data_IF_084449574230
#
_entry.id   IF_084449574230
#
_cell.length_a   1.000
_cell.length_b   1.000
_cell.length_c   1.000
_cell.angle_alpha   90.00
_cell.angle_beta   90.00
_cell.angle_gamma   90.00
#
_symmetry.space_group_name_H-M   'P 1'
#
loop_
_entity.id
_entity.type
_entity.pdbx_description
1 polymer ?
#
# COMPACT_ATOMS: atom_id res chain seq x y z
N UNK A 1 -27.62 -55.99 19.92
CA UNK A 1 -28.75 -56.20 19.89
C UNK A 1 -29.52 -56.17 18.72
N UNK A 2 -29.94 -56.74 18.26
CA UNK A 2 -29.29 -57.25 17.09
C UNK A 2 -30.21 -56.85 15.64
N UNK A 3 -30.90 -56.00 15.25
CA UNK A 3 -31.43 -55.59 14.16
C UNK A 3 -31.76 -54.22 13.98
N UNK A 4 -30.47 -53.20 14.97
CA UNK A 4 -30.95 -51.77 14.35
C UNK A 4 -29.30 -51.32 14.51
N UNK A 5 -29.30 -50.59 13.06
CA UNK A 5 -28.22 -49.93 12.71
C UNK A 5 -28.13 -48.27 13.21
N UNK A 6 -27.04 -47.65 13.19
CA UNK A 6 -26.81 -46.05 14.49
C UNK A 6 -25.84 -45.83 12.66
N UNK A 7 -27.42 -44.74 12.39
CA UNK A 7 -26.93 -43.69 10.76
C UNK A 7 -26.26 -42.59 11.63
N UNK A 8 -25.56 -41.98 11.62
CA UNK A 8 -25.19 -40.60 11.74
C UNK A 8 -24.33 -39.65 10.42
N UNK A 9 -25.37 -38.96 10.50
CA UNK A 9 -24.79 -37.34 9.49
C UNK A 9 -24.77 -36.29 9.90
N UNK A 10 -24.42 -35.58 9.56
CA UNK A 10 -24.13 -33.94 9.94
C UNK A 10 -25.33 -33.05 8.59
N UNK A 11 -25.75 -32.29 9.25
CA UNK A 11 -26.57 -31.27 8.33
C UNK A 11 -26.50 -30.00 9.13
N UNK A 12 -26.58 -28.76 8.21
CA UNK A 12 -26.70 -27.35 8.26
C UNK A 12 -27.61 -26.73 7.58
N UNK A 13 -27.68 -25.86 8.35
CA UNK A 13 -29.17 -24.62 7.96
C UNK A 13 -28.48 -23.39 7.34
N UNK A 14 -26.72 -23.42 6.82
CA UNK A 14 -25.79 -22.77 6.66
C UNK A 14 -25.57 -21.39 7.34
N UNK A 15 -25.85 -21.79 8.95
CA UNK A 15 -25.49 -20.90 9.99
C UNK A 15 -24.58 -21.47 10.70
N UNK A 16 -25.09 -23.15 11.10
CA UNK A 16 -24.18 -23.72 12.10
C UNK A 16 -24.66 -25.25 11.20
N UNK A 17 -23.53 -26.04 11.93
CA UNK A 17 -24.05 -27.95 11.77
C UNK A 17 -23.81 -28.53 13.03
N UNK A 18 -24.73 -29.68 12.78
CA UNK A 18 -25.43 -30.01 14.14
C UNK A 18 -25.33 -31.74 13.38
N UNK A 19 -25.05 -32.59 14.48
CA UNK A 19 -25.10 -33.95 13.66
C UNK A 19 -26.38 -34.75 14.50
N UNK A 20 -26.72 -35.45 13.80
CA UNK A 20 -27.57 -36.61 13.73
C UNK A 20 -27.47 -37.65 14.11
N UNK A 21 -28.25 -38.48 14.88
CA UNK A 21 -28.16 -39.54 15.45
C UNK A 21 -29.05 -40.18 15.28
N UNK A 22 -29.72 -41.15 14.45
CA UNK A 22 -30.72 -41.89 14.58
C UNK A 22 -30.48 -43.81 14.67
N UNK A 23 -31.62 -44.58 15.28
CA UNK A 23 -31.57 -45.42 14.84
C UNK A 23 -32.44 -46.35 14.09
N UNK A 24 -31.84 -47.25 13.17
CA UNK A 24 -32.55 -47.36 12.26
C UNK A 24 -32.82 -49.28 12.21
N UNK A 25 -33.90 -49.61 11.57
CA UNK A 25 -33.78 -51.36 11.47
C UNK A 25 -33.24 -51.61 10.33
N UNK A 26 -32.19 -52.55 10.41
CA UNK A 26 -31.87 -53.16 9.14
C UNK A 26 -31.87 -53.64 8.00
N UNK A 27 -33.65 -53.54 8.01
CA UNK A 27 -34.75 -53.80 6.64
C UNK A 27 -35.13 -52.58 5.90
N UNK A 28 -34.79 -51.00 7.16
CA UNK A 28 -35.10 -50.00 6.20
C UNK A 28 -33.97 -49.21 5.75
N UNK A 29 -33.09 -50.01 5.89
CA UNK A 29 -31.55 -49.18 5.73
C UNK A 29 -31.39 -48.44 4.28
N UNK A 30 -31.73 -49.77 3.53
CA UNK A 30 -31.62 -49.55 1.92
C UNK A 30 -32.37 -47.99 1.61
N UNK A 31 -33.64 -48.48 1.82
CA UNK A 31 -34.48 -46.69 1.27
C UNK A 31 -34.19 -45.81 2.18
N UNK A 32 -33.51 -45.54 3.79
CA UNK A 32 -32.99 -44.26 4.14
C UNK A 32 -31.75 -43.90 3.48
N UNK A 33 -30.54 -45.20 3.58
CA UNK A 33 -29.35 -44.40 2.69
C UNK A 33 -29.31 -44.19 1.15
N UNK A 34 -31.08 -44.48 0.33
CA UNK A 34 -31.11 -43.79 -0.79
C UNK A 34 -32.01 -42.67 -0.47
N UNK A 35 -32.67 -42.14 0.02
CA UNK A 35 -33.42 -40.82 0.01
C UNK A 35 -32.12 -39.73 1.05
N UNK A 36 -31.18 -40.49 1.79
CA UNK A 36 -30.16 -39.41 2.43
C UNK A 36 -28.71 -38.96 1.94
N UNK A 37 -28.28 -38.56 0.67
CA UNK A 37 -27.41 -38.25 0.22
C UNK A 37 -27.17 -36.88 0.44
N UNK A 38 -25.92 -37.09 0.46
CA UNK A 38 -25.03 -35.46 0.57
C UNK A 38 -25.72 -34.67 -0.45
N UNK A 39 -25.89 -33.14 0.13
CA UNK A 39 -26.25 -31.97 -0.44
C UNK A 39 -28.20 -32.22 -0.42
N UNK A 40 -28.88 -33.44 0.27
CA UNK A 40 -29.79 -33.49 -0.01
C UNK A 40 -30.97 -32.64 1.07
N UNK A 41 -31.85 -31.40 0.94
CA UNK A 41 -32.55 -31.04 1.45
C UNK A 41 -33.69 -31.87 2.66
N UNK A 42 -33.36 -31.59 3.80
CA UNK A 42 -34.46 -32.17 4.59
C UNK A 42 -34.77 -31.90 5.95
N UNK A 43 -35.96 -32.21 6.65
CA UNK A 43 -36.65 -31.76 7.53
C UNK A 43 -36.73 -32.23 8.55
N UNK A 44 -36.32 -32.25 9.44
CA UNK A 44 -36.00 -33.32 10.74
C UNK A 44 -36.78 -33.11 12.00
N UNK A 45 -37.19 -34.17 12.73
CA UNK A 45 -37.82 -33.93 13.82
C UNK A 45 -37.28 -34.91 14.63
N UNK A 46 -36.45 -34.64 15.75
CA UNK A 46 -36.08 -34.79 16.60
C UNK A 46 -35.69 -34.76 18.28
N UNK A 47 -34.84 -34.61 18.80
CA UNK A 47 -34.56 -33.63 20.35
C UNK A 47 -33.23 -33.82 20.26
N UNK A 48 -32.70 -31.94 20.45
CA UNK A 48 -31.41 -32.33 20.62
C UNK A 48 -30.83 -32.14 21.88
N UNK A 49 -30.03 -32.94 22.45
CA UNK A 49 -29.63 -33.63 23.29
C UNK A 49 -27.83 -33.49 23.24
N UNK A 50 -27.37 -33.46 24.79
CA UNK A 50 -25.66 -33.44 24.60
C UNK A 50 -25.57 -34.99 24.73
N UNK A 51 -24.78 -35.54 23.59
CA UNK A 51 -24.53 -37.10 23.19
C UNK A 51 -23.13 -37.68 24.33
N UNK A 52 -23.73 -38.58 25.25
CA UNK A 52 -22.77 -38.79 26.27
C UNK A 52 -21.40 -39.56 25.97
N UNK A 53 -21.35 -39.72 24.96
CA UNK A 53 -19.97 -40.16 24.51
C UNK A 53 -18.69 -39.59 23.63
N UNK A 54 -19.18 -37.87 23.07
CA UNK A 54 -18.46 -36.88 22.42
C UNK A 54 -18.57 -35.75 22.85
N UNK A 55 -19.88 -35.54 23.80
CA UNK A 55 -19.75 -34.44 24.54
C UNK A 55 -20.35 -33.47 23.85
N UNK A 56 -20.98 -33.79 22.35
CA UNK A 56 -21.35 -32.65 21.35
C UNK A 56 -22.80 -32.26 21.75
N UNK A 57 -23.41 -30.97 20.95
CA UNK A 57 -24.71 -31.20 21.02
C UNK A 57 -24.70 -32.03 19.42
N UNK A 58 -26.39 -32.82 19.87
CA UNK A 58 -26.47 -33.36 18.79
C UNK A 58 -28.08 -33.89 18.52
N UNK A 59 -28.91 -34.22 17.62
CA UNK A 59 -30.53 -34.06 17.69
C UNK A 59 -30.05 -35.79 17.24
N UNK A 60 -30.96 -36.03 18.58
CA UNK A 60 -31.47 -37.91 18.60
C UNK A 60 -32.47 -37.68 18.94
N UNK A 61 -33.09 -39.34 19.27
CA UNK A 61 -34.64 -39.73 19.27
C UNK A 61 -35.41 -39.30 18.06
N UNK A 62 -34.84 -39.63 16.67
CA UNK A 62 -35.36 -38.86 15.15
C UNK A 62 -36.54 -39.57 14.99
N UNK A 63 -37.52 -38.71 15.03
CA UNK A 63 -39.02 -39.44 14.70
C UNK A 63 -39.32 -39.01 13.34
N UNK A 64 -39.04 -38.34 12.38
CA UNK A 64 -39.25 -38.32 11.12
C UNK A 64 -38.04 -37.33 10.38
N UNK A 65 -37.79 -38.02 9.24
CA UNK A 65 -37.08 -37.29 8.09
C UNK A 65 -37.83 -36.86 7.11
N UNK A 66 -38.15 -35.92 6.30
CA UNK A 66 -38.62 -35.33 4.82
C UNK A 66 -37.68 -34.85 4.05
N UNK A 67 -37.51 -34.69 2.89
CA UNK A 67 -37.03 -34.72 1.89
C UNK A 67 -37.92 -33.32 1.43
N UNK A 68 -37.47 -32.28 1.50
CA UNK A 68 -37.74 -30.89 1.12
C UNK A 68 -37.27 -30.52 -0.07
N UNK A 69 -37.61 -29.23 -0.72
CA UNK A 69 -36.90 -28.48 -1.86
C UNK A 69 -35.91 -27.81 -1.34
N UNK A 70 -34.87 -27.53 -2.84
CA UNK A 70 -33.63 -26.42 -2.38
C UNK A 70 -34.16 -25.80 -2.15
N UNK A 71 -33.93 -24.84 -0.64
CA UNK A 71 -34.00 -23.65 -0.29
C UNK A 71 -32.94 -22.64 -0.54
N UNK A 72 -31.57 -22.90 -1.00
CA UNK A 72 -30.63 -22.11 -1.00
C UNK A 72 -31.14 -20.85 -2.10
N UNK A 73 -30.65 -19.74 -1.95
CA UNK A 73 -30.45 -18.45 -2.70
C UNK A 73 -29.58 -18.17 -3.48
N UNK A 74 -29.15 -18.35 -4.57
CA UNK A 74 -28.24 -18.10 -5.35
C UNK A 74 -28.17 -16.85 -5.32
N UNK A 75 -26.74 -16.18 -5.02
CA UNK A 75 -26.85 -14.57 -5.55
C UNK A 75 -26.83 -14.79 -7.23
N UNK A 76 -27.03 -13.61 -7.63
CA UNK A 76 -27.13 -13.53 -9.13
C UNK A 76 -26.90 -11.90 -9.53
N UNK A 77 -26.12 -11.63 -10.53
CA UNK A 77 -25.54 -10.33 -11.20
C UNK A 77 -26.67 -10.40 -12.18
N UNK A 78 -27.72 -9.34 -11.14
CA UNK A 78 -29.35 -8.81 -12.52
C UNK A 78 -28.54 -7.89 -13.49
N UNK A 79 -27.15 -7.44 -13.06
CA UNK A 79 -27.41 -6.01 -14.03
C UNK A 79 -27.38 -6.18 -15.36
N UNK A 80 -28.03 -5.33 -16.08
CA UNK A 80 -28.29 -5.18 -17.54
C UNK A 80 -26.81 -5.18 -18.32
N UNK A 81 -25.77 -4.76 -17.84
CA UNK A 81 -24.33 -4.59 -18.22
C UNK A 81 -23.69 -5.05 -17.52
N UNK A 82 -22.71 -5.93 -17.88
CA UNK A 82 -21.86 -6.83 -16.98
C UNK A 82 -20.80 -6.08 -16.99
N UNK A 83 -19.68 -6.00 -15.77
CA UNK A 83 -18.66 -5.71 -15.45
C UNK A 83 -17.50 -6.27 -15.87
N UNK A 84 -16.13 -6.60 -16.30
CA UNK A 84 -15.16 -7.22 -15.75
C UNK A 84 -14.37 -6.56 -14.64
N UNK A 85 -14.18 -7.97 -13.66
CA UNK A 85 -13.64 -7.69 -12.59
C UNK A 85 -12.01 -7.41 -13.19
N UNK A 86 -11.18 -6.34 -12.65
CA UNK A 86 -9.76 -6.58 -12.85
C UNK A 86 -8.81 -6.28 -11.86
N UNK A 87 -9.58 -6.84 -10.62
CA UNK A 87 -8.66 -6.64 -9.11
C UNK A 87 -9.84 -7.61 -8.57
N UNK A 88 -8.95 -8.72 -8.43
CA UNK A 88 -9.34 -10.08 -7.56
C UNK A 88 -8.36 -10.83 -7.02
N UNK A 89 -8.82 -11.38 -5.94
CA UNK A 89 -7.78 -12.24 -5.27
C UNK A 89 -8.45 -13.99 -4.58
N UNK A 90 -7.58 -14.51 -5.03
CA UNK A 90 -7.93 -15.86 -4.57
C UNK A 90 -7.20 -16.24 -3.33
N UNK A 91 -7.53 -17.56 -2.75
CA UNK A 91 -6.90 -18.09 -1.87
C UNK A 91 -5.36 -18.21 -1.93
N UNK A 92 -4.86 -17.61 -3.01
CA UNK A 92 -3.07 -17.61 -3.06
C UNK A 92 -2.90 -16.64 -2.97
N UNK A 93 -3.79 -15.39 -2.60
CA UNK A 93 -3.13 -13.74 -1.95
C UNK A 93 -2.79 -14.46 -0.44
N UNK A 94 -1.98 -14.33 0.56
CA UNK A 94 -1.56 -14.93 1.99
C UNK A 94 -2.28 -13.63 2.73
N UNK A 95 -3.35 -13.96 3.39
CA UNK A 95 -4.10 -13.28 4.28
C UNK A 95 -5.04 -12.64 3.85
N UNK A 96 -5.50 -12.68 2.71
CA UNK A 96 -6.32 -11.87 2.00
C UNK A 96 -7.60 -12.75 1.42
N UNK A 97 -7.02 -13.23 0.37
CA UNK A 97 -8.21 -14.45 0.00
C UNK A 97 -8.35 -15.79 0.32
N UNK A 98 -10.01 -15.80 0.62
CA UNK A 98 -10.30 -17.40 0.69
C UNK A 98 -11.18 -18.57 0.06
N UNK A 99 -11.15 -17.96 -1.12
CA UNK A 99 -12.32 -18.18 -2.38
C UNK A 99 -11.29 -19.28 -3.60
N UNK A 100 -11.31 -20.49 -3.79
CA UNK A 100 -11.13 -20.96 -4.86
C UNK A 100 -10.41 -20.33 -6.53
N UNK A 101 -9.86 -20.15 -7.25
CA UNK A 101 -9.89 -19.74 -8.13
C UNK A 101 -10.64 -20.16 -9.18
N UNK A 102 -11.36 -21.55 -8.82
CA UNK A 102 -12.17 -22.19 -10.13
C UNK A 102 -13.81 -21.63 -9.84
N UNK A 103 -13.57 -21.38 -8.62
CA UNK A 103 -15.43 -21.10 -8.05
C UNK A 103 -15.53 -19.49 -8.19
N UNK A 104 -14.08 -18.61 -8.41
CA UNK A 104 -14.50 -17.32 -8.43
C UNK A 104 -14.63 -17.06 -10.17
N UNK A 105 -13.97 -18.04 -11.02
CA UNK A 105 -13.68 -17.80 -12.76
C UNK A 105 -15.67 -17.96 -12.84
N UNK A 106 -15.67 -19.30 -12.28
CA UNK A 106 -16.90 -20.17 -12.23
C UNK A 106 -17.89 -19.41 -11.92
N UNK A 107 -18.17 -18.72 -10.98
CA UNK A 107 -19.29 -17.82 -10.94
C UNK A 107 -19.34 -16.09 -11.46
N UNK A 108 -17.92 -15.62 -12.31
CA UNK A 108 -18.06 -14.84 -13.50
C UNK A 108 -19.00 -15.25 -14.54
N UNK A 109 -18.28 -16.32 -14.77
CA UNK A 109 -18.74 -17.35 -16.29
C UNK A 109 -20.52 -17.08 -15.90
N UNK A 110 -20.93 -18.04 -14.95
CA UNK A 110 -22.71 -18.47 -14.80
C UNK A 110 -23.09 -17.04 -14.78
N UNK A 111 -22.50 -16.12 -14.56
CA UNK A 111 -23.59 -14.98 -14.63
C UNK A 111 -22.83 -13.84 -15.69
N UNK A 112 -22.63 -14.49 -16.54
CA UNK A 112 -22.35 -13.79 -17.68
C UNK A 112 -21.66 -12.68 -18.13
N UNK A 113 -20.73 -12.80 -17.00
CA UNK A 113 -19.33 -11.34 -17.42
C UNK A 113 -18.55 -11.82 -18.38
N UNK A 114 -17.64 -11.28 -19.58
CA UNK A 114 -17.56 -10.95 -20.27
C UNK A 114 -15.76 -11.66 -20.21
N UNK A 115 -15.26 -11.30 -19.32
CA UNK A 115 -14.23 -11.75 -18.57
C UNK A 115 -13.94 -11.15 -17.07
N UNK A 116 -12.76 -12.07 -16.26
CA UNK A 116 -12.25 -11.83 -15.24
C UNK A 116 -10.50 -12.03 -14.84
N UNK A 117 -10.29 -10.58 -14.41
CA UNK A 117 -8.88 -10.85 -14.38
C UNK A 117 -8.38 -11.59 -12.59
N UNK A 118 -7.87 -12.20 -12.43
CA UNK A 118 -6.95 -12.59 -11.36
C UNK A 118 -5.84 -12.30 -10.91
N UNK A 119 -5.36 -11.25 -9.59
CA UNK A 119 -4.45 -10.90 -9.83
C UNK A 119 -4.56 -10.67 -8.10
N UNK A 120 -3.65 -11.82 -7.67
CA UNK A 120 -3.16 -12.12 -6.43
C UNK A 120 -2.08 -11.60 -6.19
N UNK A 121 -1.80 -11.37 -4.46
CA UNK A 121 -0.45 -10.55 -3.98
C UNK A 121 0.70 -11.15 -4.45
N UNK A 122 1.56 -10.64 -5.57
CA UNK A 122 2.78 -10.89 -5.80
C UNK A 122 2.98 -12.44 -6.18
N UNK A 123 2.01 -13.33 -6.76
CA UNK A 123 1.83 -14.71 -6.98
C UNK A 123 1.41 -14.72 -8.67
N UNK A 124 1.51 -15.87 -8.69
CA UNK A 124 0.84 -16.44 -10.31
C UNK A 124 0.52 -17.71 -9.75
N UNK A 125 0.26 -18.32 -8.69
CA UNK A 125 -0.53 -19.94 -8.76
C UNK A 125 -1.98 -19.85 -8.90
N UNK A 126 -2.48 -19.54 -9.02
CA UNK A 126 -3.80 -19.66 -9.40
C UNK A 126 -3.97 -19.94 -10.82
N UNK A 127 -3.13 -19.08 -11.84
CA UNK A 127 -3.02 -19.08 -13.41
C UNK A 127 -3.53 -21.00 -13.74
N UNK A 128 -2.34 -21.62 -13.55
CA UNK A 128 -2.99 -23.32 -13.91
C UNK A 128 -4.45 -23.63 -13.72
N UNK A 129 -5.14 -23.30 -12.43
CA UNK A 129 -6.35 -23.61 -11.92
C UNK A 129 -7.35 -22.63 -12.87
N UNK A 130 -7.22 -21.61 -13.04
CA UNK A 130 -7.93 -20.53 -14.07
C UNK A 130 -7.83 -21.52 -15.38
N UNK A 131 -7.19 -21.42 -15.92
CA UNK A 131 -6.98 -22.05 -17.07
C UNK A 131 -7.42 -23.61 -17.48
N UNK A 132 -7.28 -24.27 -16.23
CA UNK A 132 -7.89 -25.65 -16.66
C UNK A 132 -9.40 -25.48 -16.59
N UNK A 133 -10.17 -24.66 -15.80
CA UNK A 133 -11.24 -23.77 -16.17
C UNK A 133 -11.92 -23.78 -17.39
N UNK A 134 -11.06 -23.07 -17.98
CA UNK A 134 -11.21 -21.86 -19.31
C UNK A 134 -11.63 -23.48 -20.47
N UNK A 135 -10.30 -24.26 -20.20
CA UNK A 135 -9.96 -25.24 -20.74
C UNK A 135 -11.81 -26.78 -21.18
N UNK A 136 -12.00 -26.53 -20.16
CA UNK A 136 -13.32 -27.17 -20.01
C UNK A 136 -14.94 -26.44 -20.30
N UNK A 137 -14.30 -25.23 -20.82
CA UNK A 137 -15.65 -24.77 -21.52
C UNK A 137 -15.54 -24.88 -23.19
N UNK A 138 -16.54 -24.29 -23.94
CA UNK A 138 -16.83 -24.80 -25.76
C UNK A 138 -15.57 -23.88 -26.48
N UNK A 139 -15.01 -24.55 -26.93
CA UNK A 139 -13.97 -23.84 -27.83
C UNK A 139 -14.76 -22.40 -28.23
N UNK A 140 -15.93 -22.44 -28.69
CA UNK A 140 -16.85 -20.65 -29.37
C UNK A 140 -16.95 -20.21 -27.52
N UNK A 141 -17.05 -20.54 -26.55
CA UNK A 141 -17.17 -19.87 -25.28
C UNK A 141 -16.55 -18.11 -25.46
N UNK A 142 -17.19 -16.71 -25.67
CA UNK A 142 -16.08 -15.49 -25.50
C UNK A 142 -15.70 -15.87 -24.79
N UNK A 143 -15.76 -15.95 -22.92
CA UNK A 143 -14.98 -16.03 -21.67
C UNK A 143 -13.75 -15.90 -21.74
N UNK A 144 -13.38 -14.61 -21.12
CA UNK A 144 -11.69 -15.15 -20.79
C UNK A 144 -11.76 -14.57 -18.91
N UNK A 145 -9.96 -15.52 -18.48
CA UNK A 145 -9.66 -14.92 -17.61
C UNK A 145 -8.57 -14.18 -18.33
N UNK A 146 -8.23 -13.20 -17.52
CA UNK A 146 -7.20 -11.83 -17.59
C UNK A 146 -5.98 -12.77 -16.76
N UNK A 147 -4.92 -12.61 -16.87
CA UNK A 147 -3.90 -12.95 -16.43
C UNK A 147 -3.33 -12.00 -15.74
N UNK A 148 -3.03 -11.13 -14.13
CA UNK A 148 -2.41 -10.10 -13.25
C UNK A 148 -1.94 -10.42 -12.18
N UNK A 149 -1.06 -9.75 -11.82
CA UNK A 149 -0.55 -9.64 -10.02
C UNK A 149 -1.11 -8.24 -9.65
N UNK A 150 -1.24 -8.20 -8.50
CA UNK A 150 -1.12 -7.18 -7.63
C UNK A 150 0.23 -6.93 -7.19
N UNK A 151 1.46 -6.33 -7.54
CA UNK A 151 2.49 -5.86 -7.23
C UNK A 151 2.45 -4.69 -6.73
N UNK A 152 3.93 -5.29 -5.90
CA UNK A 152 4.45 -4.25 -4.69
C UNK A 152 5.58 -3.27 -5.25
N UNK A 153 5.14 -2.65 -5.78
CA UNK A 153 6.06 -1.59 -7.14
C UNK A 153 6.80 -0.51 -5.83
N UNK A 154 7.89 -0.10 -6.24
CA UNK A 154 8.79 0.48 -5.44
C UNK A 154 9.77 1.35 -6.42
N UNK A 155 9.31 2.82 -6.47
CA UNK A 155 9.64 4.20 -6.99
C UNK A 155 11.39 4.56 -7.00
N UNK A 156 11.91 3.52 -7.39
CA UNK A 156 13.19 3.70 -7.16
C UNK A 156 14.44 4.69 -8.05
N UNK A 157 13.44 5.01 -9.27
CA UNK A 157 13.75 5.93 -10.00
C UNK A 157 13.21 7.21 -9.84
N UNK A 158 12.95 7.78 -8.64
CA UNK A 158 13.19 9.52 -7.91
C UNK A 158 14.34 9.40 -7.66
N UNK A 159 14.76 10.49 -8.06
CA UNK A 159 16.19 11.31 -8.12
C UNK A 159 16.21 11.96 -6.70
N UNK A 160 17.69 11.49 -6.31
CA UNK A 160 18.09 12.19 -4.79
C UNK A 160 18.15 13.67 -4.91
N UNK A 161 18.40 14.27 -6.14
CA UNK A 161 18.37 15.39 -6.46
C UNK A 161 17.76 15.82 -8.02
N UNK A 162 16.23 16.57 -7.39
CA UNK A 162 15.57 16.72 -8.76
C UNK A 162 15.77 17.69 -9.47
N UNK A 163 15.53 17.55 -10.80
CA UNK A 163 16.27 18.52 -11.67
C UNK A 163 17.61 19.05 -11.51
N UNK A 164 18.27 18.26 -11.31
CA UNK A 164 19.62 18.27 -11.04
C UNK A 164 20.74 18.65 -12.28
N UNK A 165 21.75 19.32 -12.31
CA UNK A 165 22.46 18.92 -13.56
C UNK A 165 23.65 18.96 -12.78
N UNK A 166 24.69 19.63 -13.28
CA UNK A 166 26.13 19.46 -13.00
C UNK A 166 26.68 20.64 -11.64
N UNK A 167 25.26 20.93 -10.73
CA UNK A 167 25.67 21.74 -9.89
C UNK A 167 27.08 21.49 -8.72
N UNK A 168 27.38 21.91 -8.29
CA UNK A 168 28.78 21.43 -6.98
C UNK A 168 28.25 21.45 -5.97
N UNK A 169 28.74 20.51 -5.01
CA UNK A 169 27.99 20.12 -4.01
C UNK A 169 29.28 21.17 -2.89
N UNK A 170 29.61 22.35 -3.29
CA UNK A 170 30.32 23.48 -2.65
C UNK A 170 29.17 24.71 -3.18
N UNK A 171 28.11 25.05 -3.99
CA UNK A 171 27.05 25.73 -4.51
C UNK A 171 26.06 26.04 -3.22
N UNK A 172 25.66 27.20 -3.30
CA UNK A 172 24.49 27.52 -2.34
C UNK A 172 23.43 26.90 -2.13
N UNK A 173 23.38 26.25 -1.03
CA UNK A 173 22.00 25.24 -0.69
C UNK A 173 21.19 26.10 0.24
N UNK A 174 20.05 26.26 -0.24
CA UNK A 174 19.05 26.60 1.15
C UNK A 174 18.06 25.51 1.67
N UNK A 175 18.44 25.30 2.80
CA UNK A 175 17.91 24.19 3.60
C UNK A 175 16.42 24.60 4.50
N UNK A 176 15.49 24.03 3.98
CA UNK A 176 14.68 25.43 4.42
C UNK A 176 13.08 23.46 4.65
N UNK A 177 11.97 24.21 5.87
CA UNK A 177 11.08 23.32 6.02
C UNK A 177 10.57 24.25 6.03
N UNK A 178 8.98 23.84 6.66
CA UNK A 178 7.69 23.97 6.69
C UNK A 178 6.78 23.49 7.58
N UNK A 179 5.84 24.61 7.97
CA UNK A 179 4.90 23.54 9.24
C UNK A 179 3.74 24.29 8.05
N UNK A 180 2.16 23.56 8.08
CA UNK A 180 1.15 23.80 7.50
C UNK A 180 -0.05 23.33 8.08
N UNK A 181 -0.99 23.62 7.14
CA UNK A 181 -2.57 23.59 8.16
C UNK A 181 -2.72 22.13 8.00
N UNK A 182 -2.12 21.46 7.21
CA UNK A 182 -2.51 20.11 6.83
C UNK A 182 -1.49 19.33 5.80
N UNK A 183 -1.83 18.44 5.36
CA UNK A 183 -0.73 17.50 4.29
C UNK A 183 -1.15 18.16 2.72
N UNK A 184 -1.98 18.48 2.53
CA UNK A 184 -2.36 18.65 1.05
C UNK A 184 -1.76 20.21 0.57
N UNK A 185 -0.84 20.33 -0.36
CA UNK A 185 -0.57 21.37 -1.25
C UNK A 185 -1.71 22.14 -1.90
N UNK A 186 -2.48 21.49 -2.10
CA UNK A 186 -3.98 22.20 -2.75
C UNK A 186 -5.02 22.94 -1.86
N UNK A 187 -4.88 22.37 -0.80
CA UNK A 187 -5.71 22.46 0.43
C UNK A 187 -5.91 23.17 1.78
N UNK A 188 -4.31 22.83 2.04
CA UNK A 188 -3.89 23.48 2.95
C UNK A 188 -3.23 24.75 3.20
N UNK A 189 -2.63 25.00 4.11
CA UNK A 189 -1.68 26.60 3.54
C UNK A 189 -0.28 26.29 4.73
N UNK A 190 0.40 27.23 4.54
CA UNK A 190 1.63 27.69 5.14
C UNK A 190 1.76 28.42 6.35
N UNK A 191 2.16 27.76 7.65
CA UNK A 191 1.72 28.70 8.75
C UNK A 191 2.92 29.01 9.34
N UNK A 192 4.53 28.55 9.18
CA UNK A 192 5.73 29.02 9.03
C UNK A 192 6.56 28.41 8.29
N UNK A 193 7.30 29.44 7.60
CA UNK A 193 8.75 29.07 6.99
C UNK A 193 9.67 29.20 7.73
N UNK A 194 10.85 28.00 7.68
CA UNK A 194 12.36 28.23 8.08
C UNK A 194 13.13 27.99 7.40
N UNK A 195 14.12 28.44 7.16
CA UNK A 195 15.45 28.28 6.18
C UNK A 195 16.63 28.83 6.72
N UNK A 196 17.81 28.02 6.22
CA UNK A 196 19.45 28.21 6.42
C UNK A 196 20.16 27.90 5.13
N UNK A 197 20.62 28.95 4.72
CA UNK A 197 21.57 29.43 3.47
C UNK A 197 22.75 28.30 4.16
N UNK A 198 22.94 27.46 3.03
CA UNK A 198 24.72 26.80 3.28
C UNK A 198 25.38 27.22 2.16
N UNK A 199 26.61 27.37 2.38
CA UNK A 199 27.68 27.72 1.28
C UNK A 199 28.85 27.66 1.87
N UNK A 200 29.74 26.24 0.55
CA UNK A 200 30.56 25.94 1.58
C UNK A 200 30.95 25.11 2.18
N UNK A 201 29.78 24.41 2.53
CA UNK A 201 29.67 23.04 4.08
C UNK A 201 29.50 24.20 5.01
N UNK A 202 28.71 25.34 5.02
CA UNK A 202 28.96 26.48 6.37
C UNK A 202 27.62 27.27 6.56
N UNK A 203 26.92 27.21 7.76
CA UNK A 203 25.68 27.99 7.81
C UNK A 203 26.37 28.79 7.82
N UNK A 204 25.76 30.17 6.49
CA UNK A 204 26.06 31.26 6.37
C UNK A 204 24.92 32.39 6.77
N UNK A 205 23.36 32.31 6.78
CA UNK A 205 22.12 32.84 6.80
C UNK A 205 20.94 31.99 7.37
N UNK A 206 20.30 32.76 7.78
CA UNK A 206 18.85 32.05 8.36
C UNK A 206 17.50 33.35 7.77
N UNK A 207 16.22 32.02 7.95
CA UNK A 207 15.27 32.65 7.35
C UNK A 207 14.26 32.60 8.26
N UNK A 208 13.52 33.08 9.17
CA UNK A 208 12.08 32.58 9.85
C UNK A 208 10.70 33.28 9.79
N UNK A 209 9.41 32.63 9.58
CA UNK A 209 8.80 33.91 9.64
C UNK A 209 8.18 32.80 9.28
N UNK A 210 6.77 33.10 10.18
CA UNK A 210 5.46 32.88 10.83
C UNK A 210 4.17 33.19 9.18
N UNK A 211 3.17 32.88 9.05
CA UNK A 211 2.67 32.80 7.60
C UNK A 211 1.12 32.87 8.25
N UNK A 212 0.28 34.25 7.73
CA UNK A 212 -0.93 33.72 8.54
C UNK A 212 -1.35 33.04 7.01
N UNK A 213 -2.34 31.93 7.40
CA UNK A 213 -2.64 31.06 6.80
C UNK A 213 -4.51 31.56 5.81
N UNK A 214 -4.88 32.39 6.78
CA UNK A 214 -6.22 33.61 6.71
C UNK A 214 -7.58 32.11 6.69
N UNK A 215 -7.19 31.50 7.93
CA UNK A 215 -8.47 29.80 8.28
C UNK A 215 -7.40 29.45 9.82
N UNK A 216 -8.82 29.01 10.65
CA UNK A 216 -8.77 28.67 11.57
C UNK A 216 -7.38 27.40 11.48
N UNK A 217 -6.28 27.28 12.43
CA UNK A 217 -5.26 26.46 12.52
C UNK A 217 -5.86 24.83 12.90
N UNK A 218 -5.91 23.89 12.79
CA UNK A 218 -6.58 22.51 13.16
C UNK A 218 -5.68 21.99 14.47
N UNK A 219 -7.19 21.92 15.33
CA UNK A 219 -6.19 21.30 16.92
C UNK A 219 -4.90 20.19 16.74
N UNK A 220 -4.91 19.26 16.03
CA UNK A 220 -3.99 18.71 15.75
C UNK A 220 -3.21 19.16 15.41
N UNK A 221 -2.84 20.22 14.39
CA UNK A 221 -1.46 20.66 14.19
C UNK A 221 -1.22 22.07 15.14
N UNK A 222 -1.69 22.51 15.75
CA UNK A 222 -1.46 23.38 17.10
C UNK A 222 -0.50 22.20 17.81
N UNK A 223 -1.10 20.82 18.42
CA UNK A 223 -0.91 19.76 19.07
C UNK A 223 0.88 19.80 19.15
N UNK A 224 0.65 19.24 17.30
CA UNK A 224 1.69 19.19 17.05
C UNK A 224 3.58 20.04 16.98
N UNK A 225 2.69 21.34 16.30
CA UNK A 225 3.66 22.31 15.96
C UNK A 225 4.11 23.31 17.21
N UNK A 226 3.00 23.21 18.12
CA UNK A 226 2.28 24.24 19.07
C UNK A 226 2.48 25.67 18.56
N UNK A 227 2.27 25.77 16.75
CA UNK A 227 1.64 27.13 16.33
C UNK A 227 -0.15 26.98 16.80
N UNK A 228 0.22 28.30 17.14
CA UNK A 228 -1.42 28.89 17.56
C UNK A 228 -1.86 29.98 16.48
N UNK A 229 -2.92 30.33 16.63
CA UNK A 229 -3.52 30.94 15.91
C UNK A 229 -3.23 32.65 16.05
N UNK A 230 -3.08 32.68 17.76
CA UNK A 230 -2.74 34.27 18.18
C UNK A 230 -1.36 34.43 17.73
N UNK A 231 -0.59 32.91 17.13
CA UNK A 231 1.09 33.64 16.93
C UNK A 231 1.03 33.75 15.16
N UNK A 232 0.38 33.54 14.25
CA UNK A 232 -0.40 33.84 12.85
C UNK A 232 -0.47 35.07 12.78
N UNK A 233 -1.85 35.70 13.05
CA UNK A 233 -2.92 36.19 12.88
C UNK A 233 -2.29 37.37 12.60
N UNK A 234 -0.96 38.21 12.97
CA UNK A 234 -0.55 39.38 12.72
C UNK A 234 0.70 39.30 11.94
N UNK A 235 0.85 38.07 11.31
CA UNK A 235 1.52 37.91 10.29
C UNK A 235 1.17 38.00 8.86
N UNK A 236 2.32 38.50 7.69
CA UNK A 236 1.59 38.65 6.41
C UNK A 236 1.23 37.30 5.91
N UNK A 237 0.31 37.34 4.47
CA UNK A 237 0.13 35.99 3.86
C UNK A 237 0.90 35.66 3.51
N UNK A 238 1.15 34.61 2.33
CA UNK A 238 1.86 33.82 2.01
C UNK A 238 1.92 34.70 0.44
N UNK A 239 1.10 35.19 0.02
CA UNK A 239 1.59 36.22 -1.16
C UNK A 239 2.57 37.33 -0.79
N UNK A 240 2.47 37.44 0.43
CA UNK A 240 3.65 38.45 0.39
C UNK A 240 5.21 37.66 0.72
N UNK A 241 5.08 36.89 2.08
CA UNK A 241 6.16 36.36 2.17
C UNK A 241 6.70 35.41 1.13
N UNK A 242 6.22 34.95 0.37
CA UNK A 242 6.89 33.71 -0.52
C UNK A 242 7.59 34.44 -1.28
N UNK A 243 7.27 35.58 -1.71
CA UNK A 243 8.49 36.53 -2.79
C UNK A 243 9.64 36.56 -2.01
N UNK A 244 9.62 37.29 -0.67
CA UNK A 244 10.78 37.71 0.68
C UNK A 244 11.68 36.15 0.65
N UNK A 245 10.45 34.41 0.67
CA UNK A 245 11.32 33.90 0.72
C UNK A 245 12.34 33.18 -0.63
N UNK A 246 11.40 33.46 -1.78
CA UNK A 246 12.51 33.42 -3.17
C UNK A 246 13.64 34.30 -3.48
N UNK A 247 13.21 35.20 -2.65
CA UNK A 247 14.56 36.51 -2.89
C UNK A 247 15.61 36.05 -2.01
N UNK A 248 15.55 35.38 -0.58
CA UNK A 248 16.67 34.65 0.05
C UNK A 248 16.89 33.40 -0.65
N UNK A 249 15.81 32.70 -1.44
CA UNK A 249 16.24 31.76 -2.27
C UNK A 249 18.01 31.95 -2.84
N UNK A 250 17.26 32.75 -4.05
CA UNK A 250 18.13 33.35 -5.54
C UNK A 250 18.29 31.88 -5.99
N UNK A 251 19.57 31.89 -6.48
CA UNK A 251 20.41 30.71 -7.51
C UNK A 251 20.45 29.71 -6.65
N UNK A 252 19.75 29.56 -5.60
CA UNK A 252 19.94 28.35 -4.82
C UNK A 252 19.41 26.99 -4.94
N UNK A 253 20.48 25.87 -4.61
CA UNK A 253 19.59 24.76 -4.65
C UNK A 253 18.63 24.74 -3.37
N UNK A 254 17.55 24.00 -3.09
CA UNK A 254 16.80 23.68 -2.46
C UNK A 254 17.09 22.21 -1.74
N UNK A 255 17.28 22.15 -0.07
CA UNK A 255 16.97 21.30 0.65
C UNK A 255 16.31 21.21 1.04
N UNK A 256 15.37 19.74 1.58
CA UNK A 256 14.62 19.44 2.39
C UNK A 256 14.38 18.15 3.00
N UNK A 257 13.72 18.16 4.13
CA UNK A 257 13.95 16.63 5.07
C UNK A 257 12.72 15.49 4.10
N UNK A 258 12.59 14.67 3.55
CA UNK A 258 11.17 14.26 2.38
C UNK A 258 10.77 15.79 1.59
N UNK A 259 11.71 15.69 0.91
CA UNK A 259 11.45 17.48 0.17
C UNK A 259 10.23 17.74 -0.89
N UNK A 260 9.86 16.67 -1.46
CA UNK A 260 8.36 16.32 -2.20
C UNK A 260 7.61 16.78 -1.54
N UNK A 261 7.51 16.67 -0.26
CA UNK A 261 6.58 17.63 0.67
C UNK A 261 6.07 19.04 0.87
N UNK A 262 7.55 19.54 0.99
CA UNK A 262 8.08 21.01 1.42
C UNK A 262 7.88 21.72 0.04
N UNK A 263 8.62 21.12 -0.86
CA UNK A 263 8.86 21.90 -2.11
C UNK A 263 7.26 21.97 -3.25
N UNK A 264 6.38 20.67 -2.66
CA UNK A 264 5.24 20.74 -3.53
C UNK A 264 4.27 21.98 -3.24
N UNK A 265 4.42 22.13 -1.42
CA UNK A 265 3.65 23.37 -0.81
C UNK A 265 4.26 25.06 -1.69
N UNK A 266 5.29 24.75 -1.75
CA UNK A 266 6.19 25.86 -2.33
C UNK A 266 5.26 26.34 -3.82
N UNK A 267 6.10 25.19 -4.62
CA UNK A 267 5.63 25.10 -6.00
C UNK A 267 3.66 25.43 -6.05
N UNK A 268 3.34 24.99 -5.38
CA UNK A 268 1.49 25.05 -5.57
C UNK A 268 1.57 26.58 -4.71
N UNK A 269 2.07 27.10 -4.63
CA UNK A 269 1.90 28.80 -4.24
C UNK A 269 2.52 29.56 -4.89
N UNK A 270 3.74 29.08 -5.46
CA UNK A 270 4.33 29.66 -6.97
C UNK A 270 3.35 29.95 -7.78
N UNK A 271 2.37 28.54 -8.24
CA UNK A 271 1.61 28.59 -9.00
C UNK A 271 0.23 29.72 -8.73
N UNK A 272 -0.28 29.23 -7.73
CA UNK A 272 -0.93 29.90 -7.40
C UNK A 272 -0.81 32.11 -7.45
N UNK A 273 0.44 32.25 -7.49
CA UNK A 273 0.53 33.40 -7.42
C UNK A 273 1.09 34.44 -8.85
N UNK A 274 1.15 33.26 -9.54
CA UNK A 274 1.91 33.31 -11.15
C UNK A 274 3.39 33.42 -11.18
N UNK A 275 3.81 32.73 -10.46
CA UNK A 275 5.42 33.02 -10.15
C UNK A 275 6.46 31.44 -10.20
N UNK A 276 7.43 31.64 -11.04
CA UNK A 276 8.06 30.46 -11.19
C UNK A 276 7.84 29.32 -10.37
N UNK A 277 7.83 28.19 -10.98
CA UNK A 277 7.39 26.89 -9.82
C UNK A 277 8.86 26.08 -10.31
N UNK A 278 9.47 26.25 -10.70
CA UNK A 278 10.60 25.08 -11.20
C UNK A 278 11.65 25.44 -10.29
N UNK A 279 11.74 24.36 -9.60
CA UNK A 279 12.85 23.82 -8.30
C UNK A 279 14.20 22.88 -8.74
N UNK A 280 15.42 23.07 -8.48
CA UNK A 280 16.11 22.30 -8.38
C UNK A 280 16.42 22.27 -7.01
N UNK A 281 15.95 20.81 -6.13
CA UNK A 281 16.01 20.59 -5.05
C UNK A 281 16.84 19.03 -4.69
N UNK A 282 17.03 18.76 -3.48
CA UNK A 282 17.70 17.47 -2.96
C UNK A 282 16.64 17.01 -1.73
N UNK A 283 16.50 15.95 -1.98
CA UNK A 283 16.00 15.40 -0.42
C UNK A 283 17.18 14.39 0.36
N UNK A 284 16.94 14.64 1.33
CA UNK A 284 17.76 14.09 2.75
C UNK A 284 17.17 12.99 2.98
N UNK A 285 16.42 12.98 3.03
CA UNK A 285 15.63 11.22 3.43
C UNK A 285 16.23 10.47 1.92
N UNK A 286 15.94 10.77 0.54
CA UNK A 286 16.61 9.77 -0.44
C UNK A 286 18.06 9.31 -0.02
N UNK A 287 18.67 10.42 0.32
CA UNK A 287 20.26 10.52 0.25
C UNK A 287 20.47 9.86 1.84
N UNK A 288 20.03 9.82 2.85
CA UNK A 288 20.05 9.30 3.99
C UNK A 288 19.71 7.25 3.61
N UNK A 289 19.01 7.16 3.08
CA UNK A 289 19.18 6.02 2.28
C UNK A 289 20.13 5.57 2.07
N UNK A 290 20.81 5.69 0.94
CA UNK A 290 22.08 5.68 0.40
C UNK A 290 23.36 5.63 0.97
N UNK A 291 23.33 7.04 2.13
CA UNK A 291 24.49 6.75 2.87
C UNK A 291 24.50 6.12 4.42
N UNK A 292 23.78 6.29 4.63
CA UNK A 292 23.03 5.19 6.19
C UNK A 292 22.41 4.34 5.96
N UNK A 293 22.36 3.21 4.96
CA UNK A 293 21.63 2.00 5.02
C UNK A 293 21.14 0.94 5.91
N UNK A 294 21.98 0.96 7.08
CA UNK A 294 21.51 0.38 8.35
C UNK A 294 20.56 0.81 9.08
N UNK A 295 20.07 2.23 8.80
CA UNK A 295 19.17 2.58 9.86
C UNK A 295 17.92 1.89 9.36
N UNK A 296 16.71 1.59 9.87
CA UNK A 296 15.75 1.19 10.35
C UNK A 296 14.41 2.36 9.89
N UNK A 297 14.76 3.29 9.80
CA UNK A 297 14.01 4.24 9.54
C UNK A 297 14.40 6.12 9.74
N UNK A 298 14.18 6.87 8.47
CA UNK A 298 15.01 7.99 8.48
C UNK A 298 14.12 8.98 8.44
N UNK A 299 13.54 9.10 9.78
CA UNK A 299 12.70 10.32 10.17
C UNK A 299 13.71 11.36 10.69
N UNK A 300 13.73 12.63 10.89
CA UNK A 300 14.79 13.80 10.68
C UNK A 300 15.70 13.37 12.22
N UNK A 301 14.74 13.15 13.09
CA UNK A 301 15.46 12.58 14.67
C UNK A 301 16.37 11.50 15.10
N UNK A 302 15.74 10.77 13.33
CA UNK A 302 16.88 9.28 13.80
C UNK A 302 18.22 9.77 13.37
N UNK A 303 17.83 10.02 12.29
CA UNK A 303 18.95 10.61 11.25
C UNK A 303 20.02 11.39 11.43
N UNK A 304 19.32 12.40 12.35
CA UNK A 304 20.15 13.66 13.61
C UNK A 304 21.14 12.70 14.70
N UNK A 305 20.31 12.37 14.94
CA UNK A 305 20.91 10.46 16.32
C UNK A 305 22.22 9.98 15.68
N UNK A 306 21.40 9.54 14.36
CA UNK A 306 22.42 8.67 13.81
C UNK A 306 24.00 9.38 13.53
N UNK A 307 24.00 10.43 13.20
CA UNK A 307 25.01 11.69 12.95
C UNK A 307 25.53 12.44 13.86
N UNK A 308 25.37 12.40 15.09
CA UNK A 308 25.65 12.65 16.20
C UNK A 308 25.39 14.40 16.39
N UNK A 309 24.27 14.52 15.58
CA UNK A 309 23.16 15.92 15.77
C UNK A 309 22.57 15.98 16.93
N UNK A 310 22.30 17.10 17.02
CA UNK A 310 21.54 17.67 18.42
C UNK A 310 20.31 18.28 17.83
N UNK A 311 18.94 18.04 18.09
CA UNK A 311 17.84 18.41 17.54
C UNK A 311 16.44 18.96 18.91
N UNK A 312 17.35 20.44 19.07
CA UNK A 312 16.47 20.81 19.91
C UNK A 312 15.37 21.57 19.26
N UNK A 313 13.86 21.45 20.54
CA UNK A 313 13.05 22.43 19.74
C UNK A 313 11.82 22.14 18.26
N UNK A 314 12.26 20.62 18.34
CA UNK A 314 11.46 19.76 17.03
C UNK A 314 10.41 20.02 17.04
N UNK A 315 10.28 20.36 15.16
CA UNK A 315 8.53 20.93 15.01
C UNK A 315 8.31 22.35 14.82
N UNK A 316 9.48 23.37 14.98
CA UNK A 316 10.00 24.29 14.60
C UNK A 316 10.85 24.58 13.22
N UNK A 317 9.66 24.95 11.85
CA UNK A 317 10.64 24.90 10.76
C UNK A 317 12.04 25.10 10.63
N UNK A 318 12.78 26.40 11.37
CA UNK A 318 14.04 26.71 11.37
C UNK A 318 14.81 26.00 12.20
N UNK A 319 14.05 25.52 13.55
CA UNK A 319 15.18 24.40 14.07
C UNK A 319 15.59 23.30 13.44
N UNK A 320 14.12 22.32 12.28
CA UNK A 320 14.26 21.33 11.52
C UNK A 320 15.37 21.75 10.78
N UNK A 321 15.14 22.61 9.86
CA UNK A 321 15.94 22.69 8.83
C UNK A 321 17.22 23.18 9.20
N UNK A 322 17.60 23.80 10.27
CA UNK A 322 19.12 23.94 10.93
C UNK A 322 19.59 22.63 11.41
N UNK A 323 18.75 21.59 12.02
CA UNK A 323 19.41 20.13 12.15
C UNK A 323 19.56 19.30 10.38
N UNK A 324 18.65 19.51 9.55
CA UNK A 324 18.66 19.34 8.28
C UNK A 324 19.77 19.64 7.42
N UNK A 325 20.17 21.01 7.84
CA UNK A 325 21.44 21.86 7.41
C UNK A 325 22.86 20.87 7.64
N UNK A 326 22.95 20.58 9.18
CA UNK A 326 24.18 20.13 9.90
C UNK A 326 23.83 18.21 9.18
N UNK A 327 22.86 18.00 8.71
CA UNK A 327 23.27 16.65 8.11
C UNK A 327 23.15 16.90 6.76
N UNK A 328 22.78 17.62 6.42
CA UNK A 328 22.95 17.83 4.48
C UNK A 328 24.42 17.85 4.68
N UNK A 329 25.18 19.20 5.46
CA UNK A 329 26.91 19.01 5.02
C UNK A 329 27.76 17.78 5.28
N UNK A 330 26.90 17.15 6.77
CA UNK A 330 27.34 16.00 6.54
C UNK A 330 27.83 14.74 5.70
N UNK A 331 26.37 14.71 4.68
CA UNK A 331 26.57 14.36 4.12
C UNK A 331 27.47 14.74 2.62
N UNK A 332 27.18 15.59 2.46
CA UNK A 332 28.20 16.49 1.37
C UNK A 332 29.61 15.93 1.61
N UNK A 333 30.14 16.10 2.64
CA UNK A 333 31.80 15.15 3.27
C UNK A 333 31.42 13.92 3.33
N UNK A 334 30.56 13.11 3.93
CA UNK A 334 30.71 11.65 3.11
C UNK A 334 30.46 11.27 1.74
N UNK A 335 29.77 11.89 0.95
CA UNK A 335 29.82 12.12 -0.98
C UNK A 335 31.54 12.44 -1.65
N UNK A 336 31.82 13.75 -0.70
CA UNK A 336 33.34 13.98 -1.15
C UNK A 336 34.18 13.21 -1.38
N UNK A 337 34.59 11.93 0.13
CA UNK A 337 35.16 10.88 0.50
C UNK A 337 35.14 9.92 -0.65
N UNK A 338 33.96 9.65 -1.20
CA UNK A 338 33.30 9.06 -2.17
C UNK A 338 34.16 9.55 -3.76
N UNK A 339 34.67 10.61 -3.68
CA UNK A 339 35.13 11.56 -4.96
C UNK A 339 33.48 11.69 -5.61
N UNK A 340 32.65 12.15 -5.32
CA UNK A 340 30.84 12.72 -5.94
C UNK A 340 31.14 14.31 -6.01
N UNK A 341 31.11 14.60 -6.56
CA UNK A 341 31.41 16.01 -6.67
C UNK A 341 30.21 17.20 -6.96
N UNK A 342 29.17 16.77 -7.85
CA UNK A 342 27.50 17.17 -8.49
C UNK A 342 26.95 16.28 -7.96
N UNK A 343 25.60 17.15 -8.29
CA UNK A 343 24.14 16.73 -8.01
C UNK A 343 23.99 15.15 -9.22
N UNK A 344 24.69 15.56 -10.26
CA UNK A 344 24.31 14.54 -10.96
C UNK A 344 25.32 13.54 -10.56
N UNK A 345 26.03 13.67 -10.22
CA UNK A 345 27.11 12.15 -9.66
C UNK A 345 26.27 11.71 -8.41
N UNK A 346 25.50 12.40 -7.66
CA UNK A 346 24.81 11.81 -6.55
C UNK A 346 23.33 11.11 -6.73
N UNK A 347 22.71 11.29 -8.01
CA UNK A 347 21.74 10.69 -8.50
C UNK A 347 22.14 9.41 -8.97
N UNK A 348 23.36 9.61 -9.61
CA UNK A 348 24.32 7.90 -10.22
C UNK A 348 24.60 7.27 -8.90
N UNK A 349 25.27 7.57 -7.77
CA UNK A 349 25.60 7.14 -6.91
C UNK A 349 24.47 5.94 -6.03
N UNK A 350 23.39 7.17 -6.34
CA UNK A 350 22.55 6.40 -5.51
C UNK A 350 21.57 5.28 -6.22
N UNK A 351 22.16 5.44 -7.52
CA UNK A 351 21.55 4.02 -8.47
C UNK A 351 22.09 2.89 -7.72
N UNK A 352 21.35 1.59 -7.82
CA UNK A 352 21.65 0.11 -8.41
C UNK A 352 21.56 -0.54 -6.52
N UNK A 353 21.21 -0.11 -5.32
CA UNK A 353 21.43 -0.83 -4.45
C UNK A 353 20.58 -1.46 -3.75
N UNK A 354 20.65 -2.68 -4.69
CA UNK A 354 19.49 -3.78 -3.95
C UNK A 354 19.01 -3.55 -2.87
N UNK A 355 19.94 -3.37 -1.93
CA UNK A 355 19.42 -3.35 -0.11
C UNK A 355 19.16 -2.04 -0.34
N UNK A 356 19.16 -1.17 -0.56
CA UNK A 356 18.38 0.14 -0.70
C UNK A 356 16.76 -0.09 -1.12
N UNK A 357 16.84 -0.84 -2.01
CA UNK A 357 15.61 -0.92 -2.82
C UNK A 357 14.53 -1.86 -1.99
N UNK A 358 15.19 -3.05 -0.91
CA UNK A 358 14.60 -3.63 -0.40
C UNK A 358 14.08 -2.67 1.13
N UNK A 359 14.23 -1.27 0.96
CA UNK A 359 14.13 -0.95 2.29
C UNK A 359 12.98 0.37 2.07
N UNK A 360 13.22 0.97 1.04
CA UNK A 360 12.23 1.55 0.15
C UNK A 360 10.58 1.73 0.50
N UNK A 361 9.53 2.36 0.85
CA UNK A 361 8.67 2.06 0.50
C UNK A 361 7.80 1.57 -0.63
N UNK A 362 6.50 0.65 -0.13
CA UNK A 362 6.17 -0.08 -1.34
C UNK A 362 4.57 0.62 -1.97
N UNK A 363 4.04 0.37 -3.08
CA UNK A 363 2.90 1.03 -3.58
C UNK A 363 2.52 -0.31 -4.01
N UNK A 364 0.64 -0.45 -3.95
CA UNK A 364 0.22 -1.25 -4.97
C UNK A 364 -0.25 -0.83 -6.27
N UNK A 365 0.38 -1.84 -7.26
CA UNK A 365 -0.27 -1.70 -8.38
C UNK A 365 -0.43 -3.12 -9.02
N UNK A 366 -1.29 -3.04 -9.85
CA UNK A 366 -2.25 -4.02 -10.76
C UNK A 366 -1.60 -4.07 -11.96
N UNK A 367 -0.90 -5.00 -12.14
CA UNK A 367 -0.42 -5.29 -13.56
C UNK A 367 -1.26 -6.52 -14.10
N UNK A 368 -1.82 -6.31 -15.46
CA UNK A 368 -2.27 -7.12 -16.15
C UNK A 368 -1.38 -7.37 -17.72
N UNK A 369 -1.86 -8.74 -17.99
CA UNK A 369 -0.90 -9.15 -19.27
C UNK A 369 -1.99 -8.88 -20.02
N UNK A 370 -1.43 -8.33 -21.33
CA UNK A 370 -2.47 -8.35 -22.44
C UNK A 370 -2.76 -9.13 -23.42
N UNK A 371 -1.42 -10.60 -23.74
CA UNK A 371 -1.23 -11.11 -24.17
C UNK A 371 0.13 -12.22 -23.71
N UNK A 372 0.57 -12.99 -24.69
CA UNK A 372 1.31 -13.69 -24.18
C UNK A 372 2.43 -13.49 -23.92
N UNK A 373 2.67 -12.72 -24.84
CA UNK A 373 4.46 -12.00 -24.51
C UNK A 373 4.18 -10.99 -23.11
N UNK A 374 3.12 -10.13 -22.63
CA UNK A 374 2.85 -9.69 -21.31
C UNK A 374 3.02 -10.85 -20.63
N UNK A 375 1.96 -11.82 -20.60
CA UNK A 375 2.08 -12.60 -19.43
C UNK A 375 3.32 -13.69 -19.06
N UNK A 376 4.48 -13.99 -20.09
CA UNK A 376 5.75 -14.30 -20.01
C UNK A 376 6.51 -12.71 -19.49
N UNK A 377 6.27 -11.71 -19.55
CA UNK A 377 6.93 -10.85 -19.15
C UNK A 377 6.29 -11.10 -17.11
N UNK A 378 5.76 -10.74 -16.50
CA UNK A 378 4.41 -10.89 -15.97
C UNK A 378 5.32 -11.81 -14.67
N UNK A 379 5.51 -13.44 -15.56
CA UNK A 379 6.51 -14.21 -14.34
C UNK A 379 7.80 -13.72 -14.20
N UNK A 380 8.49 -13.04 -14.92
CA UNK A 380 9.68 -12.50 -15.04
C UNK A 380 9.75 -11.47 -13.88
N UNK A 381 9.10 -10.48 -14.04
CA UNK A 381 8.54 -9.57 -13.14
C UNK A 381 8.56 -10.40 -11.66
N UNK A 382 7.63 -10.97 -11.25
CA UNK A 382 7.35 -11.72 -10.47
C UNK A 382 8.94 -12.36 -9.80
N UNK A 383 8.94 -13.30 -10.73
CA UNK A 383 10.60 -13.93 -10.46
C UNK A 383 11.60 -13.03 -9.83
N UNK A 384 11.85 -12.09 -10.28
CA UNK A 384 12.84 -10.88 -9.96
C UNK A 384 12.27 -10.58 -8.37
N UNK A 385 11.04 -10.14 -8.54
CA UNK A 385 10.18 -9.60 -7.44
C UNK A 385 10.71 -10.65 -5.85
N UNK A 386 10.96 -12.21 -6.00
CA UNK A 386 11.32 -12.65 -5.35
C UNK A 386 12.14 -13.22 -4.98
N UNK A 387 13.30 -13.28 -6.16
CA UNK A 387 14.23 -13.57 -6.17
C UNK A 387 15.45 -12.73 -5.72
N UNK A 388 15.57 -11.23 -6.00
CA UNK A 388 16.08 -10.48 -5.87
C UNK A 388 15.84 -9.54 -4.62
N UNK A 389 14.56 -8.67 -5.06
CA UNK A 389 14.11 -7.74 -4.44
C UNK A 389 12.76 -8.15 -3.15
N UNK A 390 13.19 -9.04 -2.74
CA UNK A 390 12.05 -10.09 -1.72
C UNK A 390 12.52 -8.56 -0.10
N UNK A 391 11.76 -8.52 0.64
CA UNK A 391 12.10 -8.20 1.78
C UNK A 391 10.87 -7.90 2.62
N UNK A 392 10.07 -9.14 3.39
CA UNK A 392 8.61 -8.83 3.76
C UNK A 392 7.69 -8.99 3.28
N UNK A 393 8.08 -8.80 1.61
CA UNK A 393 6.64 -8.96 0.43
C UNK A 393 7.80 -8.74 -0.86
N UNK A 394 7.31 -8.97 -1.43
CA UNK A 394 7.81 -9.15 -3.09
C UNK A 394 7.90 -7.74 -4.01
N UNK A 395 8.98 -6.92 -4.01
CA UNK A 395 9.31 -5.90 -4.54
C UNK A 395 9.47 -5.81 -5.89
N UNK A 396 8.95 -4.82 -6.89
CA UNK A 396 8.63 -4.49 -7.97
C UNK A 396 10.14 -3.50 -8.02
N UNK A 397 10.76 -3.11 -8.52
CA UNK A 397 11.32 -1.75 -9.05
C UNK A 397 10.86 -1.37 -9.71
N UNK A 398 10.42 0.46 -10.22
CA UNK A 398 10.03 0.56 -11.12
C UNK A 398 10.63 0.94 -12.43
N UNK A 399 12.16 0.39 -12.30
CA UNK A 399 12.91 0.38 -13.14
C UNK A 399 13.33 -0.93 -13.59
N UNK A 400 12.94 -1.95 -13.36
CA UNK A 400 12.56 -3.01 -14.06
C UNK A 400 11.55 -3.38 -15.12
#
# INVERSE_FOLDING_TARGET
RNEKTIIMFAVTDFTGTIMVKMFARNDQLPEILGELKKGAFVKIKGITTIDKFDGELTIGSVTGIKKIGDFTVSREDLSPIKRVELHCHTKMSDMDGVSEVKDIVKRAHDWGHPAIAITDHGVAQAFPDANHYIETLDKDDPFKVIYGVEGYIVDDLTEIAVNAGDQSLDDTYIVFDIETTGFSSIRDSIIEIGAVKVQDGRIVDRFSTFVNPKRPIPFEITNLTSITDEMVMDSPGIETILPQFLEFVGDGVLVAHNAGFDVGFIEQNCRNLGLDDHFIYVDTVALARVLLPTLSKYKLNIVAKALNISLENHHRAVDDAGATAEIFVKFVEMLKKDNITTLKEVNRYGDRNVNAIRKMPTHHIIILAKNNIGRYNLYQLITESHMTYYSRRPRIPKSL
#
